data_IF_041966816549
#
_entry.id   IF_041966816549
#
_cell.length_a   1.000
_cell.length_b   1.000
_cell.length_c   1.000
_cell.angle_alpha   90.00
_cell.angle_beta   90.00
_cell.angle_gamma   90.00
#
_symmetry.space_group_name_H-M   'P 1'
#
loop_
_entity.id
_entity.type
_entity.pdbx_description
1 polymer ?
#
# COMPACT_ATOMS: atom_id res chain seq x y z
N UNK A 1 29.24 -9.96 9.62
CA UNK A 1 28.54 -8.59 8.51
C UNK A 1 29.12 -7.41 8.80
N UNK A 2 29.17 -6.67 7.57
CA UNK A 2 29.62 -5.03 7.92
C UNK A 2 28.23 -4.55 8.05
N UNK A 3 28.62 -3.58 9.39
CA UNK A 3 28.07 -2.49 9.88
C UNK A 3 27.49 -2.12 8.83
N UNK A 4 28.43 -1.39 8.24
CA UNK A 4 28.28 -0.07 7.07
C UNK A 4 26.66 -0.63 6.25
N UNK A 5 26.69 -2.44 5.92
CA UNK A 5 25.62 -2.49 4.64
C UNK A 5 24.18 -2.47 5.35
N UNK A 6 24.12 -2.50 6.63
CA UNK A 6 23.26 -2.59 7.72
C UNK A 6 22.23 -1.09 7.80
N UNK A 7 23.59 -0.44 8.17
CA UNK A 7 22.94 1.17 8.15
C UNK A 7 22.35 1.48 6.96
N UNK A 8 23.31 1.39 5.85
CA UNK A 8 22.74 1.85 4.57
C UNK A 8 21.34 1.35 4.31
N UNK A 9 21.25 -0.04 4.03
CA UNK A 9 19.92 -0.64 3.67
C UNK A 9 18.36 -0.20 5.07
N UNK A 10 18.86 -0.04 5.99
CA UNK A 10 17.77 0.56 6.68
C UNK A 10 17.64 1.95 6.65
N UNK A 11 18.67 2.63 6.71
CA UNK A 11 18.61 4.28 6.64
C UNK A 11 17.87 4.07 5.08
N UNK A 12 17.84 4.00 4.05
CA UNK A 12 17.25 3.96 2.98
C UNK A 12 16.18 3.38 2.81
N UNK A 13 15.48 1.78 3.61
CA UNK A 13 14.23 1.92 3.79
C UNK A 13 13.72 2.49 4.37
N UNK A 14 13.75 3.39 5.44
CA UNK A 14 12.94 4.05 6.13
C UNK A 14 12.45 5.26 5.68
N UNK A 15 13.95 5.98 4.49
CA UNK A 15 13.33 7.26 3.85
C UNK A 15 11.76 7.29 2.84
N UNK A 16 11.40 5.24 2.87
CA UNK A 16 10.52 5.16 1.80
C UNK A 16 8.98 6.03 2.37
N UNK A 17 8.75 5.98 3.03
CA UNK A 17 7.69 6.65 3.17
C UNK A 17 7.56 8.29 3.20
N UNK A 18 8.81 8.96 3.21
CA UNK A 18 8.94 10.10 2.89
C UNK A 18 8.94 10.83 1.50
N UNK A 19 9.49 9.90 0.69
CA UNK A 19 9.96 9.94 -0.74
C UNK A 19 8.92 9.55 -1.53
N UNK A 20 8.03 8.88 -0.83
CA UNK A 20 6.56 8.14 -1.54
C UNK A 20 5.93 9.49 -2.29
N UNK A 21 5.19 10.59 -1.46
CA UNK A 21 4.47 11.33 -2.31
C UNK A 21 5.66 12.44 -2.40
N UNK A 22 7.09 12.85 -2.23
CA UNK A 22 7.76 14.13 -2.89
C UNK A 22 8.44 13.84 -3.60
N UNK A 23 8.87 12.86 -4.05
CA UNK A 23 9.24 12.12 -5.04
C UNK A 23 8.80 11.21 -6.19
N UNK A 24 9.15 11.50 -7.40
CA UNK A 24 9.09 9.85 -8.58
C UNK A 24 9.95 9.23 -8.53
N UNK A 25 11.03 9.70 -8.22
CA UNK A 25 12.54 9.03 -8.58
C UNK A 25 12.87 8.17 -7.16
N UNK A 26 12.54 8.85 -5.75
CA UNK A 26 13.25 8.46 -4.73
C UNK A 26 12.94 6.62 -4.43
N UNK A 27 11.19 6.69 -4.46
CA UNK A 27 11.15 4.57 -4.30
C UNK A 27 11.58 3.89 -5.02
N UNK A 28 11.99 4.17 -6.83
CA UNK A 28 12.46 3.14 -7.66
C UNK A 28 14.09 3.14 -7.21
N UNK A 29 14.40 4.20 -6.72
CA UNK A 29 16.28 3.98 -6.34
C UNK A 29 16.33 3.58 -5.21
N UNK A 30 15.51 3.93 -4.08
CA UNK A 30 15.87 3.02 -3.01
C UNK A 30 15.72 1.54 -3.22
N UNK A 31 14.91 0.80 -3.83
CA UNK A 31 14.44 -0.66 -4.36
C UNK A 31 15.55 -0.96 -4.46
N UNK A 32 16.45 -0.65 -6.07
CA UNK A 32 17.37 -1.34 -6.66
C UNK A 32 18.47 -1.12 -5.97
N UNK A 33 18.76 -0.14 -5.35
CA UNK A 33 20.45 0.50 -4.32
C UNK A 33 19.81 -0.65 -2.99
N UNK A 34 18.61 -0.66 -2.47
CA UNK A 34 18.93 -1.50 -1.29
C UNK A 34 18.59 -2.98 -1.68
N UNK A 35 18.16 -4.08 -2.65
CA UNK A 35 18.19 -4.71 -3.19
C UNK A 35 19.75 -5.38 -3.29
N UNK A 36 20.70 -4.42 -4.20
CA UNK A 36 21.83 -4.67 -5.02
C UNK A 36 22.80 -4.57 -3.48
N UNK A 37 22.53 -3.87 -2.29
CA UNK A 37 23.45 -4.22 -1.68
C UNK A 37 23.14 -5.42 -0.74
N UNK A 38 21.88 -6.22 -0.84
CA UNK A 38 21.43 -6.97 0.32
C UNK A 38 21.71 -7.99 -0.79
N UNK A 39 21.71 -8.19 -1.85
CA UNK A 39 22.14 -9.54 -3.06
C UNK A 39 23.73 -9.99 -2.58
N UNK A 40 24.67 -8.36 -2.50
CA UNK A 40 25.69 -8.49 -2.52
C UNK A 40 26.58 -8.67 -1.56
N UNK A 41 25.48 -8.57 -0.27
CA UNK A 41 25.70 -9.36 1.03
C UNK A 41 25.68 -10.48 1.45
N UNK A 42 24.44 -10.69 0.65
CA UNK A 42 24.01 -12.61 0.47
C UNK A 42 25.34 -13.14 -0.33
N UNK A 43 25.60 -12.94 -1.36
CA UNK A 43 26.49 -13.55 -1.64
C UNK A 43 27.92 -13.27 -1.05
N UNK A 44 28.26 -12.84 -0.47
CA UNK A 44 29.40 -12.63 0.69
C UNK A 44 29.55 -13.46 2.22
N UNK A 45 28.10 -13.79 2.03
CA UNK A 45 27.62 -14.63 3.07
C UNK A 45 27.95 -15.83 2.60
N UNK A 46 27.31 -16.20 1.53
CA UNK A 46 27.27 -17.94 0.96
C UNK A 46 29.11 -18.21 1.25
N UNK A 47 29.80 -16.92 1.10
CA UNK A 47 31.23 -17.30 0.93
C UNK A 47 32.04 -17.15 2.50
N UNK A 48 31.61 -16.42 3.19
CA UNK A 48 32.10 -15.77 4.91
C UNK A 48 31.34 -16.64 5.38
N UNK A 49 30.06 -17.46 5.33
CA UNK A 49 29.40 -17.97 6.29
C UNK A 49 28.62 -17.22 7.80
N UNK A 50 28.95 -15.92 7.47
CA UNK A 50 29.25 -14.85 8.63
C UNK A 50 27.65 -15.38 9.21
N UNK A 51 26.25 -15.88 8.50
CA UNK A 51 25.37 -15.86 9.56
C UNK A 51 24.79 -16.73 8.70
N UNK A 52 23.67 -17.46 9.09
CA UNK A 52 22.72 -18.71 8.56
C UNK A 52 21.82 -17.46 8.16
N UNK A 53 20.71 -18.48 6.70
CA UNK A 53 19.81 -17.80 6.25
C UNK A 53 18.56 -17.00 6.76
N UNK A 54 18.09 -18.48 7.66
CA UNK A 54 17.03 -18.05 8.15
C UNK A 54 16.06 -18.61 7.58
N UNK A 55 16.03 -19.36 6.00
CA UNK A 55 14.85 -19.61 5.12
C UNK A 55 13.77 -19.53 5.88
N UNK A 56 13.17 -20.26 7.13
CA UNK A 56 11.99 -20.46 7.50
C UNK A 56 11.19 -19.30 8.33
N UNK A 57 12.12 -18.52 8.29
CA UNK A 57 11.52 -16.82 9.08
C UNK A 57 11.27 -16.42 7.74
N UNK A 58 11.45 -16.44 6.60
CA UNK A 58 11.69 -15.30 5.45
C UNK A 58 10.50 -16.29 4.53
N UNK A 59 10.28 -17.45 5.14
CA UNK A 59 9.60 -18.21 3.75
C UNK A 59 8.28 -17.60 3.43
N UNK A 60 7.32 -16.71 4.50
CA UNK A 60 6.18 -16.30 4.67
C UNK A 60 5.86 -15.07 3.63
N UNK A 61 7.01 -14.15 3.76
CA UNK A 61 6.91 -13.35 3.41
C UNK A 61 7.44 -13.31 1.68
N UNK A 62 8.75 -14.22 1.83
CA UNK A 62 8.65 -14.61 0.43
C UNK A 62 8.07 -14.86 -0.44
N UNK A 63 7.14 -15.68 -0.23
CA UNK A 63 5.55 -16.58 -0.94
C UNK A 63 4.74 -15.31 -1.41
N UNK A 64 4.57 -14.24 -0.36
CA UNK A 64 3.75 -12.94 -0.48
C UNK A 64 4.23 -12.56 -1.94
N UNK A 65 5.84 -12.18 -1.73
CA UNK A 65 6.29 -10.89 -2.13
C UNK A 65 6.67 -11.19 -3.67
N UNK A 66 7.21 -12.90 -3.91
CA UNK A 66 7.22 -13.87 -4.88
C UNK A 66 6.57 -13.67 -5.73
N UNK A 67 5.24 -14.26 -5.29
CA UNK A 67 3.84 -14.57 -5.84
C UNK A 67 3.50 -13.72 -6.91
N UNK A 68 3.05 -12.39 -7.10
CA UNK A 68 2.91 -11.61 -8.35
C UNK A 68 3.77 -12.06 -9.71
N UNK A 69 4.92 -12.32 -9.02
CA UNK A 69 6.26 -11.84 -10.24
C UNK A 69 6.24 -13.16 -10.85
N UNK A 70 6.11 -14.30 -9.83
CA UNK A 70 6.00 -15.84 -10.55
C UNK A 70 4.37 -16.00 -11.79
N UNK A 71 3.78 -15.39 -11.10
CA UNK A 71 1.79 -15.28 -11.87
C UNK A 71 2.50 -14.53 -13.02
N UNK A 72 3.24 -13.52 -13.22
CA UNK A 72 3.05 -12.95 -14.00
C UNK A 72 3.97 -13.77 -15.04
N UNK A 73 5.24 -14.09 -14.59
CA UNK A 73 6.36 -15.18 -15.66
C UNK A 73 5.41 -16.59 -16.12
N UNK A 74 4.51 -17.02 -15.48
CA UNK A 74 3.90 -18.01 -16.08
C UNK A 74 2.90 -17.71 -16.83
N UNK A 75 2.32 -17.15 -16.91
CA UNK A 75 1.03 -15.89 -18.04
C UNK A 75 1.88 -15.70 -19.03
N UNK A 76 2.90 -14.61 -18.84
CA UNK A 76 3.80 -14.41 -19.88
C UNK A 76 4.59 -15.34 -20.97
N UNK A 77 5.09 -16.80 -20.44
CA UNK A 77 5.13 -17.54 -20.48
C UNK A 77 4.24 -18.94 -21.59
N UNK A 78 3.23 -18.76 -20.88
CA UNK A 78 1.86 -19.46 -21.74
C UNK A 78 1.61 -18.51 -23.08
N UNK A 79 1.07 -17.30 -23.01
CA UNK A 79 0.95 -16.43 -23.61
C UNK A 79 1.57 -15.85 -25.03
N UNK A 80 3.22 -16.21 -24.40
CA UNK A 80 4.07 -15.78 -25.52
C UNK A 80 4.46 -14.49 -25.45
N UNK A 81 3.34 -13.30 -24.59
CA UNK A 81 3.33 -12.16 -25.01
C UNK A 81 3.78 -11.22 -23.70
N UNK A 82 5.47 -10.97 -23.41
CA UNK A 82 6.28 -10.15 -22.36
C UNK A 82 6.34 -8.47 -22.36
N UNK A 83 6.10 -8.22 -21.29
CA UNK A 83 6.28 -6.72 -21.22
C UNK A 83 6.82 -6.36 -20.16
N UNK A 84 8.04 -5.61 -20.71
CA UNK A 84 9.29 -5.21 -19.52
C UNK A 84 8.60 -4.21 -19.07
N UNK A 85 7.89 -3.39 -19.10
CA UNK A 85 7.72 -2.67 -17.56
C UNK A 85 6.67 -3.36 -17.25
N UNK A 86 5.91 -4.76 -17.01
CA UNK A 86 5.36 -5.10 -15.83
C UNK A 86 6.33 -6.27 -15.08
N UNK A 87 7.37 -6.95 -16.30
CA UNK A 87 8.67 -7.56 -15.23
C UNK A 87 9.33 -6.75 -14.44
N UNK A 88 9.58 -5.40 -14.91
CA UNK A 88 10.23 -4.31 -13.79
C UNK A 88 9.26 -4.49 -12.80
N UNK A 89 8.06 -3.97 -12.95
CA UNK A 89 7.16 -3.43 -12.02
C UNK A 89 6.76 -4.45 -10.73
N UNK A 90 6.86 -5.52 -11.22
CA UNK A 90 6.78 -7.19 -10.53
C UNK A 90 7.73 -8.16 -10.20
N UNK A 91 8.99 -7.79 -10.34
CA UNK A 91 10.63 -7.66 -10.37
C UNK A 91 10.31 -7.19 -8.30
N UNK A 92 10.26 -5.74 -8.43
CA UNK A 92 10.48 -4.88 -7.39
C UNK A 92 10.17 -5.23 -6.27
N UNK A 93 8.64 -6.15 -6.18
CA UNK A 93 8.11 -7.49 -5.13
C UNK A 93 9.04 -8.13 -4.62
N UNK A 94 9.93 -8.70 -5.88
CA UNK A 94 10.54 -9.97 -5.56
C UNK A 94 11.88 -9.44 -4.64
N UNK A 95 12.24 -8.49 -5.46
CA UNK A 95 14.20 -7.99 -4.71
C UNK A 95 13.55 -7.11 -3.59
N UNK A 96 12.61 -7.10 -2.50
CA UNK A 96 12.41 -6.67 -1.43
C UNK A 96 12.85 -8.17 -0.77
N UNK A 97 12.71 -9.13 -0.88
CA UNK A 97 12.91 -10.32 -0.39
C UNK A 97 14.75 -10.31 0.54
N UNK A 98 15.14 -10.49 -0.44
CA UNK A 98 16.69 -9.82 0.28
C UNK A 98 16.94 -9.22 0.80
N UNK A 99 16.13 -7.78 0.46
CA UNK A 99 16.27 -6.47 1.77
C UNK A 99 15.50 -6.99 3.05
N UNK A 100 14.83 -7.93 3.27
CA UNK A 100 13.83 -8.40 4.76
C UNK A 100 14.79 -9.25 4.84
N UNK A 101 15.98 -9.71 4.19
CA UNK A 101 16.74 -11.11 4.60
C UNK A 101 17.80 -10.16 5.41
N UNK A 102 18.23 -9.15 5.18
CA UNK A 102 19.17 -8.08 5.28
C UNK A 102 18.83 -7.17 6.87
N UNK A 103 17.52 -6.69 6.72
CA UNK A 103 16.79 -6.08 7.59
C UNK A 103 16.93 -6.97 9.06
N UNK A 104 16.35 -8.43 8.79
CA UNK A 104 16.20 -9.39 9.92
C UNK A 104 17.41 -8.88 10.49
N UNK A 105 18.58 -8.68 10.43
CA UNK A 105 19.73 -8.34 11.22
C UNK A 105 20.42 -6.57 11.74
N UNK A 106 19.41 -5.75 11.38
CA UNK A 106 19.74 -4.85 12.03
C UNK A 106 18.56 -4.24 13.21
N UNK A 107 19.55 -3.85 14.13
CA UNK A 107 19.02 -3.53 15.45
C UNK A 107 17.84 -3.09 15.46
N UNK A 108 16.51 -3.43 16.77
CA UNK A 108 15.64 -2.96 16.50
C UNK A 108 14.83 -1.16 16.63
N UNK A 109 15.62 -0.71 17.21
CA UNK A 109 15.94 0.74 17.36
C UNK A 109 16.25 1.49 16.15
N UNK A 110 17.16 0.86 15.75
CA UNK A 110 17.00 1.53 13.86
C UNK A 110 15.74 1.59 13.08
N UNK A 111 15.41 0.64 13.07
CA UNK A 111 14.27 0.34 12.47
C UNK A 111 12.94 1.09 12.98
N UNK A 112 12.73 1.63 14.29
CA UNK A 112 12.01 2.31 14.51
C UNK A 112 11.80 3.56 14.25
N UNK A 113 12.61 4.56 13.86
CA UNK A 113 12.94 5.71 13.06
C UNK A 113 11.74 5.74 12.06
N UNK A 114 11.23 4.87 11.35
CA UNK A 114 10.00 5.04 10.54
C UNK A 114 8.88 5.44 10.67
N UNK A 115 8.96 5.87 12.14
CA UNK A 115 7.58 6.77 12.83
C UNK A 115 7.83 8.22 12.07
N UNK A 116 9.35 8.35 12.17
CA UNK A 116 9.76 9.99 11.71
C UNK A 116 9.32 10.18 9.47
N UNK A 117 9.83 9.28 8.92
CA UNK A 117 9.59 8.96 7.71
C UNK A 117 8.01 8.82 7.22
N UNK A 118 7.14 8.20 8.10
CA UNK A 118 5.80 8.18 8.13
C UNK A 118 5.24 9.82 8.43
N UNK A 119 5.86 10.32 9.48
CA UNK A 119 5.21 11.77 9.92
C UNK A 119 5.26 12.46 9.32
N UNK A 120 6.49 12.11 8.75
CA UNK A 120 6.89 13.80 7.48
C UNK A 120 6.24 13.54 6.37
N UNK A 121 5.87 12.17 6.24
CA UNK A 121 5.05 11.91 4.53
C UNK A 121 3.45 12.27 5.01
N UNK A 122 3.54 12.20 5.94
CA UNK A 122 1.48 12.15 6.26
C UNK A 122 1.53 14.18 6.16
N UNK A 123 2.06 14.82 6.69
CA UNK A 123 2.46 16.23 6.90
C UNK A 123 2.62 16.62 5.71
N UNK A 124 3.76 16.17 4.84
CA UNK A 124 4.21 16.62 3.52
C UNK A 124 3.10 16.57 2.19
N UNK A 125 2.60 14.94 2.46
CA UNK A 125 1.85 14.64 1.80
C UNK A 125 0.20 15.70 1.67
N UNK A 126 -0.02 15.99 2.45
CA UNK A 126 -0.91 16.81 2.95
C UNK A 126 -1.02 17.77 2.91
N UNK A 127 -0.41 18.42 2.86
CA UNK A 127 0.57 20.23 2.28
C UNK A 127 0.52 20.20 1.35
N UNK A 128 1.22 19.22 0.14
CA UNK A 128 1.12 19.30 -1.15
C UNK A 128 -0.23 18.83 -1.71
N UNK A 129 -1.34 17.93 -1.26
CA UNK A 129 -2.56 18.14 -1.55
C UNK A 129 -3.17 19.29 -1.54
N UNK A 130 -3.08 19.98 -0.51
CA UNK A 130 -4.26 21.07 0.07
C UNK A 130 -3.60 22.41 -1.08
N UNK A 131 -2.38 22.10 -1.34
CA UNK A 131 -1.69 23.43 -2.04
C UNK A 131 -2.23 23.64 -3.61
N UNK A 132 -1.76 21.86 -4.12
CA UNK A 132 -2.27 21.28 -5.21
C UNK A 132 -3.82 21.86 -5.48
N UNK A 133 -4.16 21.54 -5.03
CA UNK A 133 -6.05 21.65 -5.25
C UNK A 133 -6.47 23.04 -4.71
N UNK A 134 -6.14 23.74 -4.52
CA UNK A 134 -5.86 25.23 -4.33
C UNK A 134 -5.64 26.17 -4.88
N UNK A 135 -4.74 25.71 -5.44
CA UNK A 135 -4.03 27.35 -6.86
C UNK A 135 -4.61 27.02 -7.44
N UNK A 136 -5.06 27.93 -8.06
CA UNK A 136 -5.46 28.50 -9.02
C UNK A 136 -4.90 27.77 -10.76
N UNK A 137 -5.47 27.51 -11.16
CA UNK A 137 -5.15 26.57 -12.73
C UNK A 137 -4.84 25.65 -12.90
N UNK A 138 -4.65 24.96 -11.08
CA UNK A 138 -4.24 23.65 -11.17
C UNK A 138 -5.09 22.34 -10.35
N UNK A 139 -6.00 22.44 -9.75
CA UNK A 139 -6.71 22.05 -8.91
C UNK A 139 -6.34 20.49 -9.21
N UNK A 140 -7.31 19.35 -9.01
CA UNK A 140 -7.67 18.20 -8.49
C UNK A 140 -6.65 17.03 -9.79
N UNK A 141 -6.92 17.25 -10.81
CA UNK A 141 -6.16 16.50 -12.34
C UNK A 141 -4.91 16.95 -12.03
N UNK A 142 -4.24 17.86 -11.68
CA UNK A 142 -2.75 17.95 -11.35
C UNK A 142 -2.18 17.68 -10.42
N UNK A 143 -2.77 16.92 -9.43
CA UNK A 143 -1.89 16.00 -8.45
C UNK A 143 -1.06 15.00 -9.12
N UNK A 144 -0.85 14.59 -10.47
CA UNK A 144 -0.36 13.63 -10.74
C UNK A 144 0.88 14.12 -11.77
N UNK A 145 1.04 15.39 -11.11
CA UNK A 145 2.40 16.29 -11.99
C UNK A 145 3.39 16.52 -11.02
N UNK A 146 2.98 16.13 -9.91
CA UNK A 146 3.80 16.41 -8.63
C UNK A 146 4.15 15.24 -7.83
N UNK A 147 5.36 15.51 -6.83
CA UNK A 147 5.67 14.60 -5.97
C UNK A 147 6.27 13.54 -6.61
N UNK A 148 5.03 12.11 -6.14
CA UNK A 148 5.29 10.78 -6.33
C UNK A 148 4.62 10.83 -7.68
N UNK A 149 3.91 11.38 -8.29
CA UNK A 149 3.18 11.27 -9.67
C UNK A 149 2.04 10.62 -9.63
N UNK A 150 1.34 10.44 -8.35
CA UNK A 150 0.20 9.60 -8.13
C UNK A 150 -0.92 9.93 -8.70
N UNK A 151 -2.37 10.14 -9.26
CA UNK A 151 -3.68 10.69 -9.08
C UNK A 151 -3.56 11.03 -7.73
N UNK A 152 -5.01 11.77 -7.77
CA UNK A 152 -5.16 12.33 -6.34
C UNK A 152 -6.02 11.25 -5.63
N UNK A 153 -6.56 9.90 -5.72
CA UNK A 153 -6.77 9.12 -5.08
C UNK A 153 -6.00 8.31 -4.49
N UNK A 154 -4.73 7.62 -5.28
CA UNK A 154 -3.78 6.98 -4.62
C UNK A 154 -3.16 8.12 -3.74
N UNK A 155 -2.54 9.53 -4.03
CA UNK A 155 -1.77 10.10 -3.54
C UNK A 155 -2.59 10.51 -1.97
N UNK A 156 -4.49 10.67 -1.82
CA UNK A 156 -5.04 10.98 -0.77
C UNK A 156 -4.89 9.27 0.23
N UNK A 157 -4.76 8.48 -0.42
CA UNK A 157 -4.95 7.16 0.07
C UNK A 157 -3.62 7.03 0.77
N UNK A 158 -2.45 7.25 0.47
CA UNK A 158 -1.28 7.14 0.67
C UNK A 158 -0.47 7.71 1.88
N UNK A 159 -1.49 8.88 1.91
CA UNK A 159 -1.62 10.36 2.88
C UNK A 159 -1.71 9.69 4.27
N UNK A 160 -3.52 9.71 4.12
CA UNK A 160 -4.26 9.25 5.33
C UNK A 160 -3.42 8.13 5.98
N UNK A 161 -3.15 6.80 5.40
CA UNK A 161 -2.27 5.86 5.53
C UNK A 161 -1.23 6.10 6.75
N UNK A 162 -0.59 7.08 5.97
CA UNK A 162 0.87 7.20 6.39
C UNK A 162 0.40 8.29 8.05
N UNK A 163 -0.36 8.83 8.03
CA UNK A 163 -0.95 9.61 9.20
C UNK A 163 -1.41 8.66 10.22
N UNK A 164 -2.29 7.72 10.04
CA UNK A 164 -2.81 6.77 10.86
C UNK A 164 -2.04 5.98 11.35
N UNK A 165 -0.78 5.53 10.18
CA UNK A 165 0.17 4.75 10.51
C UNK A 165 1.24 5.17 11.52
N UNK A 166 1.42 6.60 11.38
CA UNK A 166 2.25 7.34 12.66
C UNK A 166 1.15 7.87 14.01
N UNK A 167 0.05 7.86 14.13
CA UNK A 167 -1.02 7.40 15.06
C UNK A 167 -0.48 6.48 16.15
N UNK A 168 -0.47 5.57 15.20
CA UNK A 168 0.12 4.17 16.06
C UNK A 168 1.15 4.23 16.70
N UNK A 169 1.84 4.47 16.58
CA UNK A 169 3.24 5.18 17.00
C UNK A 169 3.46 5.91 18.46
N UNK A 170 2.53 6.74 18.72
CA UNK A 170 2.25 7.06 19.88
C UNK A 170 2.91 6.28 21.25
N UNK A 171 2.91 4.98 21.36
CA UNK A 171 3.69 4.39 22.25
C UNK A 171 5.40 4.51 22.40
N UNK A 172 5.79 4.65 20.68
CA UNK A 172 7.24 5.18 20.64
C UNK A 172 8.00 6.12 20.89
N UNK A 173 8.55 6.65 22.11
CA UNK A 173 9.16 7.59 22.13
C UNK A 173 10.62 7.97 22.12
N UNK A 174 10.86 8.34 20.58
CA UNK A 174 12.44 8.67 20.29
C UNK A 174 13.04 9.66 20.82
N UNK A 175 11.99 11.19 20.63
CA UNK A 175 12.53 12.17 21.16
C UNK A 175 13.08 12.47 21.83
N UNK A 176 13.94 13.51 21.95
CA UNK A 176 13.98 14.06 23.27
C UNK A 176 12.90 14.96 24.03
N UNK A 177 12.38 15.19 23.07
CA UNK A 177 11.07 16.31 23.45
C UNK A 177 9.75 15.23 23.25
N UNK A 178 9.75 14.70 24.33
CA UNK A 178 8.21 13.16 24.43
C UNK A 178 6.86 14.01 23.99
N UNK A 179 6.67 15.26 24.37
CA UNK A 179 5.95 15.89 24.82
C UNK A 179 5.29 16.84 23.22
N UNK A 180 6.26 16.97 22.52
CA UNK A 180 6.14 17.85 20.81
C UNK A 180 6.06 16.62 20.14
N UNK A 181 7.07 15.54 19.87
CA UNK A 181 6.46 13.99 19.48
C UNK A 181 5.11 13.43 19.64
N UNK A 182 4.44 14.09 20.73
CA UNK A 182 2.98 13.49 20.96
C UNK A 182 2.06 14.32 20.09
N UNK A 183 2.33 15.30 20.44
CA UNK A 183 1.28 16.91 20.06
C UNK A 183 1.47 16.33 18.18
N UNK A 184 2.26 16.66 17.47
CA UNK A 184 2.42 16.12 16.46
C UNK A 184 2.09 14.26 15.70
N UNK A 185 1.96 13.62 16.66
CA UNK A 185 1.59 12.45 16.05
C UNK A 185 -0.03 12.47 15.87
N UNK A 186 -0.32 13.46 16.93
CA UNK A 186 -1.92 13.60 17.19
C UNK A 186 -2.50 14.38 16.23
N UNK A 187 -1.67 15.66 15.93
CA UNK A 187 -2.15 16.39 14.94
C UNK A 187 -2.11 16.52 13.43
N UNK A 188 -1.65 15.65 13.13
CA UNK A 188 -0.89 15.23 11.41
C UNK A 188 -2.57 14.48 11.25
N UNK A 189 -3.02 14.09 12.15
CA UNK A 189 -4.57 12.97 11.43
C UNK A 189 -5.73 13.96 11.25
N UNK A 190 -5.77 15.13 11.82
CA UNK A 190 -6.96 15.99 11.57
C UNK A 190 -6.60 16.62 10.14
N UNK A 191 -4.93 16.74 9.96
CA UNK A 191 -4.28 17.27 8.66
C UNK A 191 -4.46 16.55 7.56
N UNK A 192 -4.29 15.00 8.07
CA UNK A 192 -4.79 14.47 6.60
C UNK A 192 -6.14 14.05 6.44
N UNK A 193 -6.99 14.06 7.41
CA UNK A 193 -8.55 14.11 7.14
C UNK A 193 -8.71 15.46 6.23
N UNK A 194 -8.24 16.68 6.89
CA UNK A 194 -8.71 17.69 5.89
C UNK A 194 -8.17 17.28 4.57
N UNK A 195 -7.27 17.04 4.14
CA UNK A 195 -6.69 17.19 2.91
C UNK A 195 -7.44 15.94 2.10
N UNK A 196 -7.53 15.01 2.91
CA UNK A 196 -8.67 14.02 2.35
C UNK A 196 -9.97 14.51 1.66
N UNK A 197 -10.51 14.93 2.72
CA UNK A 197 -11.63 16.08 2.55
C UNK A 197 -11.95 16.62 1.35
N UNK A 198 -10.48 17.73 1.01
CA UNK A 198 -10.16 18.67 0.26
C UNK A 198 -9.91 18.07 -1.30
N UNK A 199 -8.79 16.99 -1.06
CA UNK A 199 -9.14 15.95 -2.49
C UNK A 199 -10.17 14.79 -3.03
N UNK A 200 -11.28 15.01 -2.12
CA UNK A 200 -12.90 14.89 -2.58
C UNK A 200 -12.38 13.20 -3.02
N UNK A 201 -11.81 12.50 -2.14
CA UNK A 201 -11.41 11.01 -2.48
C UNK A 201 -12.14 10.26 -1.41
N UNK A 202 -13.49 9.17 -2.26
CA UNK A 202 -14.35 8.30 -1.26
C UNK A 202 -13.17 7.27 -0.76
N UNK A 203 -12.33 6.76 -1.79
CA UNK A 203 -11.63 5.41 -0.96
C UNK A 203 -11.28 5.80 0.15
N UNK A 204 -10.69 6.84 0.66
CA UNK A 204 -9.50 6.93 1.57
C UNK A 204 -10.08 7.20 2.86
N UNK A 205 -11.74 7.32 2.64
CA UNK A 205 -12.47 7.25 4.26
C UNK A 205 -12.52 5.66 4.72
N UNK A 206 -12.38 4.80 3.63
CA UNK A 206 -12.38 3.13 4.22
C UNK A 206 -11.32 2.94 4.78
N UNK A 207 -10.27 3.94 5.20
CA UNK A 207 -9.35 3.45 6.26
C UNK A 207 -9.39 3.48 7.51
N UNK A 208 -10.45 4.44 7.59
CA UNK A 208 -11.32 4.39 9.22
C UNK A 208 -11.41 3.31 9.37
N UNK A 209 -12.50 2.34 9.33
CA UNK A 209 -13.07 1.49 9.53
C UNK A 209 -12.18 0.13 9.92
N UNK A 210 -11.28 0.55 8.47
CA UNK A 210 -9.78 -0.84 8.84
C UNK A 210 -9.01 -0.44 9.85
N UNK A 211 -8.80 0.87 10.22
CA UNK A 211 -7.93 0.91 11.63
C UNK A 211 -8.94 0.84 12.77
N UNK A 212 -10.35 0.99 12.67
CA UNK A 212 -11.51 0.54 13.85
C UNK A 212 -11.04 -1.41 13.91
N UNK A 213 -10.77 -2.18 12.56
CA UNK A 213 -10.60 -3.31 12.54
C UNK A 213 -9.36 -3.80 13.09
N UNK A 214 -8.62 -3.19 12.97
CA UNK A 214 -6.97 -3.42 13.36
C UNK A 214 -6.95 -3.13 14.66
N UNK A 215 -7.66 -2.17 15.04
CA UNK A 215 -7.99 -1.98 16.76
C UNK A 215 -8.37 -3.40 17.59
N UNK A 216 -9.67 -3.05 17.34
CA UNK A 216 -10.75 -4.43 17.99
C UNK A 216 -10.04 -5.93 17.71
N UNK A 217 -9.04 -6.32 16.70
CA UNK A 217 -8.35 -7.73 16.84
C UNK A 217 -6.89 -7.56 17.34
N UNK A 218 -6.65 -6.62 17.71
CA UNK A 218 -5.35 -6.26 18.44
C UNK A 218 -5.49 -5.96 19.73
N UNK A 219 -6.11 -4.98 20.12
CA UNK A 219 -6.51 -4.86 21.86
C UNK A 219 -7.11 -5.79 22.31
N UNK A 220 -6.40 -6.62 22.99
CA UNK A 220 -6.86 -8.12 23.38
C UNK A 220 -8.18 -7.69 24.99
N UNK A 221 -6.87 -6.51 25.22
CA UNK A 221 -7.50 -6.31 26.76
C UNK A 221 -8.46 -5.07 26.76
N UNK A 222 -8.89 -4.68 25.96
CA UNK A 222 -10.76 -4.11 25.84
C UNK A 222 -11.73 -4.77 26.37
N UNK A 223 -12.37 -4.01 27.39
CA UNK A 223 -13.38 -4.44 27.72
C UNK A 223 -14.59 -4.71 26.28
N UNK A 224 -15.51 -5.34 26.54
CA UNK A 224 -17.15 -4.93 25.35
C UNK A 224 -17.38 -4.29 25.06
N UNK A 225 -17.57 -3.06 26.58
CA UNK A 225 -18.36 -1.69 26.46
C UNK A 225 -17.04 -0.36 26.08
N UNK A 226 -15.82 -0.79 26.30
CA UNK A 226 -14.68 -0.29 25.58
C UNK A 226 -14.50 -0.19 24.05
N UNK A 227 -14.69 -1.56 23.21
CA UNK A 227 -15.06 -1.75 22.11
C UNK A 227 -16.21 -1.38 21.36
N UNK A 228 -17.64 -1.56 22.27
CA UNK A 228 -18.56 -0.68 21.57
C UNK A 228 -18.87 0.32 21.19
N UNK A 229 -18.10 1.25 22.39
CA UNK A 229 -18.18 3.08 22.47
C UNK A 229 -16.92 3.05 21.83
N UNK A 230 -15.99 2.54 21.59
CA UNK A 230 -15.41 2.64 19.92
C UNK A 230 -15.82 2.90 19.05
N UNK A 231 -16.31 1.50 18.36
CA UNK A 231 -17.30 1.10 17.32
C UNK A 231 -18.57 2.30 17.10
N UNK A 232 -19.06 2.63 17.76
CA UNK A 232 -20.05 3.81 18.04
C UNK A 232 -19.44 5.09 17.87
N UNK A 233 -17.96 5.29 18.40
CA UNK A 233 -17.65 6.93 17.86
C UNK A 233 -17.31 6.82 16.49
N UNK A 234 -16.58 5.45 15.81
CA UNK A 234 -16.17 5.20 14.68
C UNK A 234 -17.31 5.55 13.30
N UNK A 235 -18.55 4.83 13.85
CA UNK A 235 -19.95 5.05 13.19
C UNK A 235 -20.25 6.61 13.59
N UNK A 236 -19.91 7.02 14.08
CA UNK A 236 -20.52 8.00 14.26
C UNK A 236 -19.92 9.50 13.75
N UNK A 237 -18.01 9.02 13.50
CA UNK A 237 -17.40 10.07 12.92
C UNK A 237 -17.51 10.08 11.13
N UNK A 238 -17.84 8.24 10.80
CA UNK A 238 -18.22 7.99 9.48
C UNK A 238 -19.40 9.31 9.09
N UNK A 239 -20.79 8.90 10.03
CA UNK A 239 -22.03 9.14 9.74
C UNK A 239 -21.67 10.84 9.43
N UNK A 240 -21.07 11.28 10.60
CA UNK A 240 -20.86 12.97 10.53
C UNK A 240 -20.03 13.30 8.83
N UNK A 241 -18.85 12.53 8.45
CA UNK A 241 -18.24 12.58 6.99
C UNK A 241 -19.76 12.41 6.13
N UNK A 242 -20.36 11.51 6.05
CA UNK A 242 -21.71 11.28 5.24
C UNK A 242 -22.35 12.30 5.19
N UNK A 243 -22.56 13.22 6.03
CA UNK A 243 -23.48 13.99 6.03
C UNK A 243 -23.29 15.54 5.77
N UNK A 244 -21.55 15.87 6.62
CA UNK A 244 -21.26 16.84 5.67
C UNK A 244 -20.89 16.70 4.48
N UNK A 245 -20.56 15.31 3.75
CA UNK A 245 -20.10 15.14 2.38
C UNK A 245 -21.74 15.59 2.20
N UNK A 246 -22.92 15.50 2.11
CA UNK A 246 -23.81 15.38 1.63
C UNK A 246 -24.08 17.12 1.38
N UNK A 247 -24.20 17.57 2.42
CA UNK A 247 -24.37 19.16 2.02
C UNK A 247 -23.32 20.26 1.50
N UNK A 248 -22.60 19.26 1.66
CA UNK A 248 -21.47 20.42 0.34
C UNK A 248 -21.78 20.03 -1.31
N UNK A 249 -22.04 21.40 -1.73
CA UNK A 249 -22.70 21.75 -3.01
C UNK A 249 -21.78 21.07 -3.95
N UNK A 250 -20.21 20.73 -4.13
CA UNK A 250 -19.31 20.11 -4.81
C UNK A 250 -19.04 18.70 -4.60
N UNK A 251 -20.28 18.02 -4.08
CA UNK A 251 -20.35 16.41 -3.31
C UNK A 251 -19.90 15.87 -4.01
N UNK A 252 -19.13 14.75 -4.32
CA UNK A 252 -19.08 13.91 -5.48
C UNK A 252 -20.00 12.62 -4.77
N UNK A 253 -20.31 12.67 -3.79
CA UNK A 253 -21.21 11.22 -3.01
C UNK A 253 -22.41 11.47 -3.53
N UNK A 254 -22.97 12.67 -3.91
CA UNK A 254 -24.70 13.10 -4.67
C UNK A 254 -24.11 12.28 -5.96
N UNK A 255 -23.18 12.74 -7.12
CA UNK A 255 -22.98 12.27 -7.86
C UNK A 255 -22.83 10.12 -7.78
N UNK A 256 -22.83 9.58 -6.77
CA UNK A 256 -22.93 8.29 -7.36
C UNK A 256 -24.39 7.71 -7.46
N UNK A 257 -24.98 8.28 -6.73
CA UNK A 257 -26.68 8.30 -6.92
C UNK A 257 -27.40 9.00 -8.08
N UNK A 258 -26.68 9.84 -8.77
CA UNK A 258 -27.05 10.30 -10.16
C UNK A 258 -26.08 9.84 -11.28
N UNK A 259 -25.16 9.11 -11.23
CA UNK A 259 -24.41 8.30 -11.50
C UNK A 259 -25.24 6.70 -12.05
N UNK A 260 -25.78 5.55 -10.53
CA UNK A 260 -26.85 5.25 -10.80
C UNK A 260 -27.99 5.14 -11.74
N UNK A 261 -28.18 6.41 -11.92
CA UNK A 261 -29.49 6.44 -12.51
C UNK A 261 -29.06 7.01 -13.74
N UNK A 262 -28.19 7.11 -14.03
CA UNK A 262 -27.63 8.06 -15.55
C UNK A 262 -27.02 6.54 -16.37
N UNK A 263 -26.67 5.42 -15.17
CA UNK A 263 -26.24 4.06 -15.68
C UNK A 263 -27.66 3.40 -16.45
N UNK A 264 -28.32 3.43 -15.29
CA UNK A 264 -29.59 2.87 -15.88
C UNK A 264 -30.79 3.29 -17.07
N UNK A 265 -30.89 4.73 -17.02
CA UNK A 265 -30.80 5.41 -18.42
C UNK A 265 -29.97 5.30 -20.05
N UNK A 266 -29.02 4.58 -19.76
CA UNK A 266 -28.11 4.00 -20.57
C UNK A 266 -27.09 5.28 -20.85
N UNK A 267 -26.83 6.16 -19.97
CA UNK A 267 -25.80 6.94 -20.14
C UNK A 267 -24.43 6.22 -19.11
N UNK A 268 -23.64 5.74 -19.75
CA UNK A 268 -22.76 5.16 -19.23
C UNK A 268 -21.27 5.04 -18.47
N UNK A 269 -21.47 6.40 -19.50
CA UNK A 269 -19.99 7.37 -19.27
C UNK A 269 -19.68 8.02 -17.50
N UNK A 270 -21.02 7.70 -17.00
CA UNK A 270 -20.32 8.36 -15.68
C UNK A 270 -19.10 7.71 -14.92
N UNK A 271 -18.92 8.35 -13.73
CA UNK A 271 -17.26 7.87 -12.93
C UNK A 271 -18.00 6.76 -12.40
N UNK A 272 -19.17 6.03 -12.36
CA UNK A 272 -19.17 4.67 -11.39
C UNK A 272 -19.76 3.85 -12.56
N UNK A 273 -20.51 4.55 -13.94
CA UNK A 273 -20.85 3.46 -14.97
C UNK A 273 -19.57 3.41 -15.95
N UNK A 274 -18.40 3.81 -16.00
CA UNK A 274 -17.23 3.36 -16.85
C UNK A 274 -16.16 2.43 -15.48
N UNK A 275 -16.84 2.39 -14.30
CA UNK A 275 -15.76 1.40 -13.34
C UNK A 275 -16.67 0.24 -13.81
N UNK A 276 -17.83 0.22 -13.74
CA UNK A 276 -19.30 -0.88 -14.16
C UNK A 276 -18.61 -2.00 -15.30
N UNK A 277 -18.51 -1.02 -16.69
CA UNK A 277 -18.29 -1.29 -17.55
C UNK A 277 -16.63 -2.35 -17.73
N UNK A 278 -15.38 -1.45 -16.84
CA UNK A 278 -14.40 -2.06 -16.80
C UNK A 278 -14.31 -3.23 -16.00
N UNK A 279 -15.04 -3.74 -14.89
CA UNK A 279 -15.09 -4.15 -14.31
C UNK A 279 -15.54 -6.12 -14.77
N UNK A 280 -17.05 -5.40 -15.54
CA UNK A 280 -17.92 -6.59 -16.40
C UNK A 280 -16.75 -6.85 -17.73
N UNK A 281 -15.81 -6.18 -18.05
CA UNK A 281 -15.14 -6.75 -19.33
C UNK A 281 -13.88 -7.14 -18.79
N UNK A 282 -13.35 -6.81 -17.56
CA UNK A 282 -12.09 -7.65 -16.91
C UNK A 282 -13.05 -9.37 -16.20
N UNK A 283 -13.95 -9.73 -15.88
CA UNK A 283 -14.57 -10.60 -15.90
C UNK A 283 -15.06 -11.09 -16.83
N UNK A 284 -15.38 -10.98 -18.28
CA UNK A 284 -15.26 -11.77 -19.48
C UNK A 284 -13.98 -11.88 -20.34
N UNK A 285 -13.07 -11.19 -19.65
CA UNK A 285 -11.56 -11.40 -20.14
C UNK A 285 -10.87 -12.66 -19.47
N UNK A 286 -11.37 -12.57 -18.10
CA UNK A 286 -11.11 -13.75 -17.09
C UNK A 286 -11.63 -15.20 -17.81
N UNK A 287 -13.57 -15.27 -17.85
CA UNK A 287 -13.91 -16.05 -18.37
C UNK A 287 -12.81 -16.61 -19.63
N UNK A 288 -12.84 -16.12 -20.35
CA UNK A 288 -11.64 -16.23 -21.67
C UNK A 288 -10.73 -17.46 -21.42
N UNK A 289 -9.72 -16.87 -20.66
CA UNK A 289 -8.41 -17.22 -19.95
C UNK A 289 -8.36 -17.51 -18.53
N UNK A 290 -9.23 -18.63 -18.05
CA UNK A 290 -9.52 -18.20 -16.48
C UNK A 290 -7.95 -18.43 -15.68
N UNK A 291 -7.22 -19.39 -16.18
CA UNK A 291 -6.00 -19.62 -15.37
C UNK A 291 -5.08 -18.75 -15.41
N UNK A 292 -4.60 -18.14 -16.25
CA UNK A 292 -3.20 -17.47 -16.86
C UNK A 292 -3.60 -15.83 -17.01
N UNK A 293 -5.09 -15.76 -17.79
CA UNK A 293 -5.95 -14.19 -18.18
C UNK A 293 -5.27 -13.80 -19.40
N UNK A 294 -5.88 -12.97 -20.27
CA UNK A 294 -5.34 -12.12 -21.53
C UNK A 294 -4.16 -11.92 -21.45
N UNK A 295 -3.44 -11.99 -20.53
CA UNK A 295 -2.26 -11.10 -20.79
C UNK A 295 -2.48 -9.34 -20.40
N UNK A 296 -1.91 -8.79 -19.42
CA UNK A 296 -1.94 -7.25 -19.47
C UNK A 296 -1.19 -6.35 -20.71
N UNK A 297 -0.87 -6.82 -21.47
CA UNK A 297 -0.72 -5.87 -22.43
C UNK A 297 -2.20 -6.27 -23.61
N UNK A 298 -2.72 -7.39 -23.72
CA UNK A 298 -4.34 -7.41 -24.36
C UNK A 298 -5.11 -6.99 -23.42
N UNK A 299 -4.94 -6.32 -22.77
CA UNK A 299 -6.19 -5.66 -21.92
C UNK A 299 -6.87 -4.25 -22.96
N UNK A 300 -6.14 -4.16 -23.51
CA UNK A 300 -6.86 -2.42 -24.42
C UNK A 300 -7.25 -3.23 -25.94
N UNK A 301 -6.71 -4.08 -26.48
CA UNK A 301 -7.13 -4.49 -27.49
C UNK A 301 -8.89 -5.78 -27.21
N UNK A 302 -8.76 -6.13 -26.37
CA UNK A 302 -9.58 -6.73 -25.60
C UNK A 302 -11.05 -5.87 -25.14
N UNK A 303 -10.40 -4.94 -24.90
CA UNK A 303 -11.75 -3.28 -24.81
C UNK A 303 -11.88 -3.30 -25.86
N UNK A 304 -11.10 -2.92 -27.05
CA UNK A 304 -11.88 -2.56 -28.29
C UNK A 304 -12.51 -3.54 -29.38
N UNK A 305 -12.34 -5.25 -28.81
CA UNK A 305 -13.55 -6.28 -29.51
C UNK A 305 -14.77 -5.91 -28.26
N UNK A 306 -14.83 -5.87 -26.78
CA UNK A 306 -15.87 -6.01 -26.21
C UNK A 306 -16.84 -4.29 -26.42
N UNK A 307 -16.06 -3.65 -27.26
CA UNK A 307 -17.11 -2.19 -27.73
C UNK A 307 -17.47 -2.74 -28.71
N UNK A 308 -16.78 -3.40 -29.66
CA UNK A 308 -17.68 -4.12 -31.30
C UNK A 308 -18.74 -4.56 -30.55
N UNK A 309 -18.76 -5.56 -29.24
CA UNK A 309 -19.93 -6.06 -29.06
C UNK A 309 -21.06 -5.54 -28.03
N UNK A 310 -20.42 -4.43 -27.85
CA UNK A 310 -21.89 -3.52 -27.35
C UNK A 310 -21.52 -3.63 -25.78
N UNK A 311 -20.46 -4.25 -25.21
CA UNK A 311 -20.06 -4.49 -23.93
C UNK A 311 -19.83 -3.13 -23.03
N UNK A 312 -18.59 -2.86 -23.49
CA UNK A 312 -18.23 -1.28 -23.39
C UNK A 312 -18.76 -0.03 -24.19
N UNK A 313 -18.56 1.27 -23.73
CA UNK A 313 -18.40 2.58 -24.80
C UNK A 313 -17.13 2.42 -25.31
N UNK A 314 -17.33 3.33 -26.35
CA UNK A 314 -16.39 3.98 -27.04
C UNK A 314 -15.01 4.84 -25.89
N UNK A 315 -15.84 5.47 -24.94
CA UNK A 315 -15.05 5.77 -24.45
C UNK A 315 -13.89 4.85 -23.82
N UNK A 316 -14.95 4.06 -22.90
CA UNK A 316 -14.00 3.57 -22.07
C UNK A 316 -13.09 2.74 -23.04
N UNK A 317 -13.35 2.12 -24.37
CA UNK A 317 -11.95 1.24 -25.25
C UNK A 317 -10.86 2.10 -25.44
N UNK A 318 -11.21 3.55 -25.55
CA UNK A 318 -10.32 4.47 -25.79
C UNK A 318 -9.29 4.95 -24.90
N UNK A 319 -9.83 5.40 -23.73
CA UNK A 319 -9.22 6.28 -22.62
C UNK A 319 -8.89 5.18 -21.77
N UNK A 320 -9.17 3.88 -21.41
CA UNK A 320 -8.50 3.51 -20.56
C UNK A 320 -8.15 2.30 -20.96
N UNK A 321 -6.92 1.40 -19.77
CA UNK A 321 -6.34 0.29 -20.06
C UNK A 321 -6.09 -0.58 -18.90
N UNK A 322 -7.53 -0.40 -17.70
CA UNK A 322 -7.00 -0.90 -16.44
C UNK A 322 -8.83 -0.73 -15.85
N UNK A 323 -8.75 -1.75 -14.91
CA UNK A 323 -10.09 -2.07 -14.43
C UNK A 323 -10.41 -0.83 -12.83
N UNK A 324 -9.36 -0.04 -12.50
CA UNK A 324 -9.24 0.86 -11.51
C UNK A 324 -9.81 -0.49 -10.21
N UNK A 325 -9.32 -1.12 -10.16
CA UNK A 325 -9.04 -2.41 -8.86
C UNK A 325 -7.87 -3.54 -9.23
N UNK A 326 -7.11 -3.42 -8.49
CA UNK A 326 -5.69 -4.29 -8.73
C UNK A 326 -5.97 -6.07 -8.73
N UNK A 327 -7.22 -6.67 -7.85
CA UNK A 327 -8.21 -8.09 -7.62
C UNK A 327 -8.26 -8.18 -9.49
N UNK A 328 -9.34 -7.10 -10.22
CA UNK A 328 -9.51 -7.62 -11.15
C UNK A 328 -8.71 -6.93 -12.66
N UNK A 329 -7.73 -6.43 -12.49
CA UNK A 329 -6.96 -6.26 -12.84
C UNK A 329 -5.79 -7.36 -12.96
N UNK A 330 -5.36 -8.25 -12.18
CA UNK A 330 -4.55 -9.29 -11.79
C UNK A 330 -5.48 -10.65 -12.51
N UNK A 331 -6.84 -10.33 -12.10
CA UNK A 331 -7.71 -11.69 -12.83
C UNK A 331 -7.52 -11.69 -14.19
N UNK A 332 -8.08 -10.71 -14.83
CA UNK A 332 -7.99 -10.12 -16.40
C UNK A 332 -6.88 -10.60 -17.14
N UNK A 333 -5.50 -9.69 -16.24
CA UNK A 333 -4.40 -9.94 -16.55
C UNK A 333 -3.56 -11.25 -16.31
N UNK A 334 -3.62 -12.30 -15.68
CA UNK A 334 -3.07 -13.42 -15.28
C UNK A 334 -3.78 -14.16 -14.55
N UNK A 335 -5.26 -14.26 -14.81
CA UNK A 335 -6.49 -15.38 -14.80
C UNK A 335 -6.28 -15.82 -12.67
N UNK A 336 -6.61 -16.53 -12.54
CA UNK A 336 -6.56 -17.49 -10.91
C UNK A 336 -5.14 -17.25 -10.51
N UNK A 337 -4.02 -17.00 -10.77
CA UNK A 337 -3.15 -17.07 -10.53
C UNK A 337 -2.61 -16.12 -10.13
N UNK A 338 -2.86 -14.67 -11.42
CA UNK A 338 -3.05 -13.50 -10.47
C UNK A 338 -3.56 -12.90 -9.61
N UNK A 339 -5.13 -13.47 -9.45
CA UNK A 339 -5.60 -12.77 -8.23
C UNK A 339 -5.32 -13.47 -7.12
N UNK A 340 -5.15 -15.06 -6.94
CA UNK A 340 -4.35 -15.54 -5.99
C UNK A 340 -3.02 -15.01 -5.20
N UNK A 341 -1.99 -14.83 -6.62
CA UNK A 341 -0.60 -13.78 -6.07
C UNK A 341 -1.02 -12.64 -5.18
N UNK A 342 -1.69 -11.90 -5.78
CA UNK A 342 -2.13 -10.27 -5.04
C UNK A 342 -3.03 -10.55 -3.63
N UNK A 343 -3.54 -11.13 -3.62
CA UNK A 343 -4.52 -12.10 -2.46
C UNK A 343 -3.30 -12.36 -1.74
N UNK A 344 -2.42 -13.44 -1.81
CA UNK A 344 -1.33 -14.12 -1.27
C UNK A 344 -0.65 -12.58 -0.37
N UNK A 345 -0.48 -11.34 -1.45
CA UNK A 345 0.59 -10.27 -1.53
C UNK A 345 -0.08 -9.40 -0.03
N UNK A 346 -1.18 -9.43 -0.12
CA UNK A 346 -2.30 -8.54 1.15
C UNK A 346 -2.32 -9.72 2.25
N UNK A 347 -2.39 -11.01 2.30
CA UNK A 347 -3.41 -11.45 3.34
C UNK A 347 -1.87 -12.38 3.83
N UNK A 348 -1.24 -12.71 3.36
CA UNK A 348 -0.13 -13.49 3.84
C UNK A 348 0.48 -12.48 4.93
N UNK A 349 1.42 -11.71 4.84
CA UNK A 349 1.66 -10.12 5.60
C UNK A 349 0.77 -9.75 6.68
N UNK A 350 -0.26 -10.01 6.48
CA UNK A 350 -1.60 -8.91 7.02
C UNK A 350 -1.97 -10.15 8.75
N UNK A 351 -1.94 -11.97 8.29
CA UNK A 351 -1.96 -12.81 8.86
C UNK A 351 -1.00 -12.92 10.12
N UNK A 352 0.80 -12.70 9.05
CA UNK A 352 1.61 -12.66 10.23
C UNK A 352 1.85 -11.59 11.27
N UNK A 353 1.23 -10.74 10.77
CA UNK A 353 1.07 -9.06 11.58
C UNK A 353 0.24 -9.85 12.48
N UNK A 354 -1.02 -10.06 12.31
CA UNK A 354 -2.40 -10.46 13.09
C UNK A 354 -2.09 -11.37 14.48
N UNK A 355 -0.53 -12.62 14.11
CA UNK A 355 -0.64 -13.50 14.97
C UNK A 355 0.44 -12.52 15.90
N UNK A 356 1.57 -11.75 15.48
CA UNK A 356 2.88 -11.46 16.20
C UNK A 356 1.75 -10.27 17.27
N UNK A 357 0.56 -9.68 16.85
CA UNK A 357 0.00 -8.60 17.44
C UNK A 357 -0.20 -9.27 18.39
N UNK A 358 -0.28 -10.53 19.14
CA UNK A 358 -0.53 -10.73 20.57
C UNK A 358 0.58 -10.35 21.58
N UNK A 359 2.00 -10.15 21.10
CA UNK A 359 3.01 -9.96 21.93
C UNK A 359 2.97 -9.42 22.86
N UNK A 360 3.32 -9.28 24.23
CA UNK A 360 3.20 -8.37 24.67
C UNK A 360 4.95 -7.23 24.86
N UNK A 361 5.46 -7.43 23.96
CA UNK A 361 6.84 -6.63 23.30
C UNK A 361 6.16 -5.63 22.89
N UNK A 362 5.93 -4.11 22.96
CA UNK A 362 5.33 -2.71 22.68
C UNK A 362 6.28 -2.62 21.08
N UNK A 363 7.27 -2.66 20.72
CA UNK A 363 7.46 -2.68 19.59
C UNK A 363 6.90 -3.16 18.66
N UNK A 364 6.89 -4.42 18.63
CA UNK A 364 6.39 -6.18 18.29
C UNK A 364 5.14 -5.68 17.83
N UNK A 365 4.13 -5.52 19.47
CA UNK A 365 3.04 -5.16 18.79
C UNK A 365 2.29 -4.07 18.18
N UNK A 366 3.13 -3.12 18.17
CA UNK A 366 2.82 -1.43 17.83
C UNK A 366 3.02 -1.89 15.81
N UNK A 367 4.34 -2.59 15.59
CA UNK A 367 4.73 -3.03 14.21
C UNK A 367 3.81 -3.46 13.47
N UNK A 368 3.25 -4.82 14.51
CA UNK A 368 2.43 -5.53 14.35
C UNK A 368 1.05 -5.02 13.80
N UNK A 369 0.55 -3.64 14.30
CA UNK A 369 -0.86 -3.28 13.87
C UNK A 369 -0.64 -2.05 13.22
N UNK A 370 0.48 -1.30 12.71
CA UNK A 370 0.93 -0.68 11.59
C UNK A 370 1.23 -1.79 10.67
N UNK A 371 1.53 -2.83 10.10
CA UNK A 371 1.81 -3.74 9.08
C UNK A 371 0.45 -3.97 9.02
N UNK A 372 -0.47 -4.75 9.72
CA UNK A 372 -1.63 -4.62 9.21
C UNK A 372 -2.72 -3.49 8.75
N UNK A 373 -2.59 -2.43 9.29
CA UNK A 373 -3.09 -1.63 8.69
C UNK A 373 -2.64 -1.02 7.33
N UNK A 374 -1.12 -1.49 7.09
CA UNK A 374 -0.68 -1.10 5.37
C UNK A 374 -1.58 -2.00 4.92
N UNK A 375 -1.39 -3.53 5.50
CA UNK A 375 -2.10 -4.73 4.23
C UNK A 375 -3.38 -4.53 3.92
N UNK A 376 -4.14 -4.49 4.93
CA UNK A 376 -5.39 -3.95 4.82
C UNK A 376 -6.22 -3.06 4.40
N UNK A 377 -5.27 -1.78 4.42
CA UNK A 377 -5.60 -0.66 3.60
C UNK A 377 -5.35 -0.58 2.38
N UNK A 378 -3.97 -1.46 2.21
CA UNK A 378 -4.06 -1.16 0.78
C UNK A 378 -4.76 -2.45 -0.22
N UNK A 379 -5.30 -3.46 0.80
CA UNK A 379 -6.63 -4.34 -0.04
C UNK A 379 -8.24 -3.58 -0.44
N UNK A 380 -7.80 -2.34 0.54
CA UNK A 380 -9.46 -1.68 0.57
C UNK A 380 -9.33 -1.03 -0.41
N UNK A 381 -7.93 0.34 -0.77
CA UNK A 381 -7.96 1.20 -1.54
C UNK A 381 -7.89 0.11 -3.12
N UNK A 382 -7.03 -0.99 -3.25
CA UNK A 382 -7.18 -1.97 -4.29
C UNK A 382 -9.03 -2.31 -5.26
N UNK A 383 -9.51 -2.18 -4.17
CA UNK A 383 -11.14 -2.25 -4.42
C UNK A 383 -11.12 -1.32 -5.47
N UNK A 384 -10.80 0.20 -5.52
CA UNK A 384 -11.67 1.10 -6.20
C UNK A 384 -10.47 1.92 -7.02
N UNK A 385 -9.14 1.63 -6.77
CA UNK A 385 -8.13 1.84 -6.99
C UNK A 385 -6.87 0.85 -7.69
N UNK A 386 -6.23 1.29 -8.45
CA UNK A 386 -4.69 0.32 -9.05
C UNK A 386 -3.57 0.69 -8.19
N UNK A 387 -3.75 0.29 -7.04
CA UNK A 387 -2.25 0.56 -6.08
C UNK A 387 -1.21 0.18 -7.02
N UNK A 388 -1.14 -0.81 -7.22
CA UNK A 388 0.09 -1.29 -7.83
C UNK A 388 0.24 -0.86 -9.18
N UNK A 389 -0.51 -0.37 -10.45
CA UNK A 389 -0.40 0.49 -11.09
C UNK A 389 0.97 1.12 -11.97
N UNK A 390 1.77 1.70 -10.91
CA UNK A 390 2.60 2.86 -11.42
C UNK A 390 3.59 2.14 -10.54
N UNK A 391 5.19 1.62 -11.14
CA UNK A 391 6.34 1.23 -10.76
C UNK A 391 6.78 1.84 -9.66
N UNK A 392 6.19 3.21 -9.25
CA UNK A 392 6.54 3.68 -7.86
C UNK A 392 6.07 3.50 -6.47
N UNK A 393 4.56 3.04 -6.46
CA UNK A 393 4.04 2.83 -5.46
C UNK A 393 4.69 1.31 -4.85
N UNK A 394 5.22 0.24 -5.81
CA UNK A 394 5.38 -1.01 -5.73
C UNK A 394 6.30 -1.00 -4.21
N UNK A 395 7.47 -0.25 -4.52
CA UNK A 395 8.62 0.00 -3.09
C UNK A 395 7.80 0.30 -2.28
N UNK A 396 6.66 1.25 -1.78
CA UNK A 396 6.10 1.62 -0.74
C UNK A 396 5.80 0.58 0.01
N UNK A 397 5.14 -0.16 -0.43
CA UNK A 397 4.22 -1.18 0.13
C UNK A 397 5.22 -2.63 -0.08
N UNK A 398 6.07 -2.82 -0.78
CA UNK A 398 7.05 -3.93 -0.25
C UNK A 398 8.21 -3.56 0.75
N UNK A 399 8.80 -2.36 0.68
CA UNK A 399 9.69 -2.09 1.37
C UNK A 399 9.53 -1.89 3.26
N UNK A 400 7.98 -0.88 2.93
CA UNK A 400 7.74 -0.45 4.47
C UNK A 400 6.98 -1.78 5.29
N UNK A 401 6.20 -3.10 4.44
CA UNK A 401 5.93 -4.07 4.44
C UNK A 401 7.60 -4.96 5.42
N UNK A 402 8.04 -5.05 4.91
CA UNK A 402 9.39 -5.73 5.25
C UNK A 402 10.35 -5.19 5.93
N UNK A 403 10.04 -3.89 6.20
CA UNK A 403 10.79 -2.87 7.28
C UNK A 403 10.14 -3.49 8.75
N UNK A 404 8.75 -3.52 8.82
CA UNK A 404 7.88 -3.99 9.79
C UNK A 404 7.97 -5.19 9.76
N UNK A 405 8.30 -6.09 8.87
CA UNK A 405 8.28 -7.97 9.32
C UNK A 405 9.25 -7.91 10.10
N UNK A 406 10.39 -6.86 10.13
CA UNK A 406 11.90 -7.14 10.18
C UNK A 406 11.89 -6.60 11.86
N UNK A 407 10.87 -5.39 12.37
CA UNK A 407 10.35 -5.02 13.52
C UNK A 407 9.66 -6.03 14.68
N UNK A 408 9.28 -7.01 13.63
CA UNK A 408 8.07 -8.14 14.79
C UNK A 408 8.43 -9.50 14.61
N UNK A 409 10.16 -9.16 14.26
CA UNK A 409 11.01 -10.50 14.24
C UNK A 409 11.77 -10.03 15.57
N UNK A 410 11.86 -11.97 16.22
CA UNK A 410 12.84 -12.03 17.39
C UNK A 410 14.56 -11.87 16.88
N UNK A 411 14.53 -11.47 15.91
CA UNK A 411 16.07 -11.49 15.53
C UNK A 411 16.25 -9.94 15.16
N UNK A 412 15.54 -9.32 15.25
CA UNK A 412 16.59 -7.98 15.45
C UNK A 412 16.46 -7.12 16.81
N UNK A 413 15.57 -7.95 17.55
CA UNK A 413 15.68 -7.98 19.53
C UNK A 413 16.96 -8.07 19.82
N UNK A 414 17.56 -9.65 19.32
CA UNK A 414 18.77 -10.21 19.69
C UNK A 414 20.25 -9.39 19.15
N UNK A 415 19.92 -8.75 17.64
CA UNK A 415 20.67 -8.02 17.11
C UNK A 415 21.08 -6.48 17.68
N UNK A 416 19.82 -6.09 18.59
CA UNK A 416 20.06 -4.96 19.11
C UNK A 416 20.87 -5.24 20.53
N UNK A 417 20.83 -6.22 21.34
CA UNK A 417 21.62 -6.87 22.45
C UNK A 417 22.59 -6.95 21.86
N UNK A 418 23.07 -7.83 20.80
CA UNK A 418 24.86 -8.04 20.17
C UNK A 418 25.54 -6.65 20.42
N UNK A 419 24.34 -5.64 20.22
CA UNK A 419 25.43 -4.77 19.58
C UNK A 419 25.53 -3.40 20.92
N UNK A 420 24.27 -3.86 21.60
CA UNK A 420 24.90 -3.29 23.28
C UNK A 420 25.84 -4.10 23.89
N UNK A 421 25.79 -5.55 23.73
CA UNK A 421 27.33 -5.88 24.62
C UNK A 421 28.20 -5.43 24.04
N UNK A 422 28.82 -4.89 22.92
CA UNK A 422 29.77 -4.84 22.01
C UNK A 422 30.24 -2.99 22.54
N UNK A 423 29.60 -2.20 23.28
CA UNK A 423 29.59 -0.81 23.59
C UNK A 423 30.15 -1.23 24.91
#
# INVERSE_FOLDING_TARGET
MPIICLRSVAFLALLIPALALTSAVGGPIIIYVTALIALTTMAANLVRRWEPFALNELAAIAVALIAPFAAMLISCTYLGAWSSSEIEKLLRFALAVPVCWLLLRVPRNWLQHLQWSLLFGAIAGSVMLVIIIHTPGLGRGAVSDFGGRYNAVGFADLTILFGLASLLTLPWKLSPWPRLEFALKIVVVPICLYAVWVSQTRSSWGLLPVLGLVLLLTKRHWTMRAKLFFVGGLIALMALVAVGSWYSQDSRWRGVLSDLDSYQQQDRDTSVGIRIQLWKASWLMFKESPVVGVGVRNFRPELAKLQQQGVVTELVSTDYGEPHNDMLGALAGYGALGLLSILALYLIPAVVFWRRSASDDPVVHVSSQIGLLFCLGHLVFSLSEMMFRNMRSVPIYALTVVVLYALTSARTGLAQQRLAARR
#
